data_IF_510769692491
#
_entry.id   IF_510769692491
#
_cell.length_a   1.000
_cell.length_b   1.000
_cell.length_c   1.000
_cell.angle_alpha   90.00
_cell.angle_beta   90.00
_cell.angle_gamma   90.00
#
_symmetry.space_group_name_H-M   'P 1'
#
loop_
_entity.id
_entity.type
_entity.pdbx_description
1 polymer ?
#
# COMPACT_ATOMS: atom_id res chain seq x y z
N UNK A 1 -65.05 20.00 32.70
CA UNK A 1 -63.60 19.92 33.08
C UNK A 1 -63.26 18.79 32.42
N UNK A 2 -62.29 19.31 31.18
CA UNK A 2 -61.84 18.41 30.04
C UNK A 2 -60.80 17.86 30.73
N UNK A 3 -61.05 16.19 30.97
CA UNK A 3 -59.72 15.33 30.92
C UNK A 3 -58.50 15.02 30.07
N UNK A 4 -57.28 15.88 30.25
CA UNK A 4 -56.27 15.49 29.63
C UNK A 4 -56.07 14.00 29.66
N UNK A 5 -55.72 14.12 28.19
CA UNK A 5 -55.56 12.14 27.80
C UNK A 5 -54.15 12.46 28.42
N UNK A 6 -54.16 11.88 29.19
CA UNK A 6 -52.63 11.40 29.55
C UNK A 6 -52.48 10.29 28.72
N UNK A 7 -51.03 10.39 27.69
CA UNK A 7 -50.50 10.04 27.30
C UNK A 7 -49.61 8.49 27.62
N UNK A 8 -49.64 6.98 27.14
CA UNK A 8 -48.74 6.17 28.45
C UNK A 8 -47.91 6.37 28.34
N UNK A 9 -46.78 5.82 29.04
CA UNK A 9 -45.78 5.90 29.68
C UNK A 9 -44.60 5.38 28.62
N UNK A 10 -44.94 4.64 27.38
CA UNK A 10 -43.75 4.64 25.85
C UNK A 10 -44.12 5.12 24.76
N UNK A 11 -44.79 6.36 25.21
CA UNK A 11 -45.07 7.39 23.81
C UNK A 11 -43.87 8.16 24.38
N UNK A 12 -42.96 7.69 23.23
CA UNK A 12 -41.99 9.03 22.95
C UNK A 12 -42.04 10.62 22.65
N UNK A 13 -41.07 10.99 23.45
CA UNK A 13 -41.89 12.51 22.73
C UNK A 13 -41.21 13.44 21.69
N UNK A 14 -41.64 14.33 20.97
CA UNK A 14 -40.83 14.73 19.72
C UNK A 14 -39.55 14.89 19.89
N UNK A 15 -38.84 15.63 20.95
CA UNK A 15 -37.10 15.69 21.46
C UNK A 15 -36.91 13.83 21.64
N UNK A 16 -37.31 13.14 21.95
CA UNK A 16 -36.33 11.63 22.22
C UNK A 16 -36.77 10.98 20.65
N UNK A 17 -37.88 11.19 19.87
CA UNK A 17 -37.61 10.70 18.29
C UNK A 17 -36.52 11.39 18.08
N UNK A 18 -36.78 12.82 18.14
CA UNK A 18 -35.82 13.42 17.27
C UNK A 18 -34.04 13.00 17.75
N UNK A 19 -33.80 12.90 18.85
CA UNK A 19 -32.83 12.27 19.61
C UNK A 19 -32.46 10.89 18.74
N UNK A 20 -33.54 9.81 18.67
CA UNK A 20 -33.30 8.71 18.08
C UNK A 20 -33.15 8.67 16.73
N UNK A 21 -33.81 9.55 15.75
CA UNK A 21 -33.89 9.56 14.72
C UNK A 21 -32.21 10.58 14.04
N UNK A 22 -31.73 11.15 14.83
CA UNK A 22 -30.30 11.80 14.84
C UNK A 22 -29.50 11.00 15.22
N UNK A 23 -29.43 10.00 16.23
CA UNK A 23 -28.37 8.96 16.70
C UNK A 23 -29.00 7.57 15.19
N UNK A 24 -30.10 7.62 14.62
CA UNK A 24 -30.15 6.45 13.69
C UNK A 24 -29.48 7.36 12.20
N UNK A 25 -29.43 8.52 11.99
CA UNK A 25 -29.49 9.03 10.92
C UNK A 25 -28.46 10.07 10.76
N UNK A 26 -28.76 10.73 11.95
CA UNK A 26 -27.83 11.93 12.19
C UNK A 26 -26.40 11.76 12.07
N UNK A 27 -25.70 11.68 10.96
CA UNK A 27 -24.61 12.44 10.40
C UNK A 27 -23.73 11.94 9.22
N UNK A 28 -24.68 12.20 8.04
CA UNK A 28 -24.25 11.79 6.75
C UNK A 28 -23.30 13.03 6.13
N UNK A 29 -23.05 14.37 7.28
CA UNK A 29 -22.79 15.17 6.36
C UNK A 29 -20.78 15.34 7.69
N UNK A 30 -20.87 15.10 8.77
CA UNK A 30 -19.92 14.64 9.96
C UNK A 30 -18.87 13.54 8.58
N UNK A 31 -19.40 12.38 8.48
CA UNK A 31 -18.68 11.32 7.65
C UNK A 31 -18.17 11.42 6.47
N UNK A 32 -19.68 12.08 5.72
CA UNK A 32 -18.58 13.23 4.36
C UNK A 32 -17.57 13.81 4.26
N UNK A 33 -17.48 14.82 5.72
CA UNK A 33 -16.58 15.89 5.65
C UNK A 33 -15.19 14.93 6.59
N UNK A 34 -15.38 13.97 6.97
CA UNK A 34 -14.25 13.36 7.60
C UNK A 34 -13.63 12.36 6.78
N UNK A 35 -14.63 11.86 5.54
CA UNK A 35 -14.06 11.48 4.53
C UNK A 35 -13.51 12.43 3.00
N UNK A 36 -13.97 13.59 3.28
CA UNK A 36 -12.86 14.78 2.39
C UNK A 36 -11.57 14.91 2.75
N UNK A 37 -11.36 15.20 3.77
CA UNK A 37 -9.83 15.32 4.01
C UNK A 37 -9.51 14.31 4.51
N UNK A 38 -8.88 13.36 3.89
CA UNK A 38 -8.01 12.22 3.58
C UNK A 38 -7.04 12.88 2.50
N UNK A 39 -5.84 13.36 3.54
CA UNK A 39 -4.63 14.37 1.96
C UNK A 39 -4.12 13.09 1.52
N UNK A 40 -4.74 12.67 0.52
CA UNK A 40 -4.35 11.82 -0.57
C UNK A 40 -2.99 11.92 -1.31
N UNK A 41 -2.17 11.94 -0.75
CA UNK A 41 -0.37 11.93 -1.18
C UNK A 41 0.26 11.16 -1.79
N UNK A 42 1.33 11.59 -2.67
CA UNK A 42 2.00 10.35 -3.16
C UNK A 42 3.06 10.51 -2.23
N UNK A 43 3.57 9.31 -2.29
CA UNK A 43 4.36 8.68 -1.64
C UNK A 43 5.44 7.56 -2.26
N UNK A 44 7.22 8.62 -2.27
CA UNK A 44 7.75 7.83 -2.64
C UNK A 44 8.83 6.94 -1.68
N UNK A 45 9.43 5.88 -1.23
CA UNK A 45 9.77 4.91 -0.23
C UNK A 45 10.84 4.32 -0.99
N UNK A 46 12.20 4.26 -0.05
CA UNK A 46 13.12 3.35 -0.51
C UNK A 46 13.48 2.68 0.32
N UNK A 47 13.42 1.54 -0.22
CA UNK A 47 13.77 -0.08 1.00
C UNK A 47 15.10 -0.46 0.31
N UNK A 48 15.84 -1.24 1.02
CA UNK A 48 17.12 -1.71 0.96
C UNK A 48 16.94 -3.49 1.55
N UNK A 49 17.31 -4.30 1.56
CA UNK A 49 17.63 -5.66 2.17
C UNK A 49 18.17 -5.16 3.12
N UNK A 50 18.73 -6.15 4.44
CA UNK A 50 19.69 -6.35 5.61
C UNK A 50 20.72 -7.13 5.09
N UNK A 51 20.53 -8.44 4.50
CA UNK A 51 21.38 -8.86 3.89
C UNK A 51 22.26 -9.30 2.64
N UNK A 52 23.56 -7.81 2.79
CA UNK A 52 23.41 -8.10 1.57
C UNK A 52 25.03 -8.92 1.67
N UNK A 53 24.39 -10.10 0.39
CA UNK A 53 25.34 -10.52 -0.34
C UNK A 53 26.50 -10.17 -1.58
N UNK A 54 27.49 -9.69 -0.83
CA UNK A 54 28.13 -9.09 -1.77
C UNK A 54 29.14 -10.35 -2.69
N UNK A 55 28.66 -9.51 -3.62
CA UNK A 55 29.40 -10.41 -4.87
C UNK A 55 31.01 -10.64 -4.78
N UNK A 56 31.36 -11.61 -5.47
CA UNK A 56 32.63 -11.95 -5.95
C UNK A 56 33.50 -11.02 -6.82
N UNK A 57 34.44 -10.80 -7.22
CA UNK A 57 35.15 -10.39 -8.53
C UNK A 57 34.62 -8.90 -9.08
N UNK A 58 35.00 -8.08 -9.79
CA UNK A 58 34.87 -6.82 -10.06
C UNK A 58 33.74 -6.18 -10.12
N UNK A 59 32.64 -6.35 -9.37
CA UNK A 59 31.47 -5.80 -9.25
C UNK A 59 31.57 -5.42 -8.12
N UNK A 60 32.55 -5.93 -7.09
CA UNK A 60 32.86 -5.44 -5.29
C UNK A 60 33.63 -4.21 -6.12
N UNK A 61 34.47 -4.21 -6.57
CA UNK A 61 35.45 -3.05 -7.49
C UNK A 61 34.85 -2.21 -7.61
N UNK A 62 33.65 -2.35 -8.38
CA UNK A 62 32.88 -1.06 -8.84
C UNK A 62 32.01 -0.31 -7.46
N UNK A 63 31.58 -1.54 -6.74
CA UNK A 63 30.76 -1.26 -5.40
C UNK A 63 29.58 -1.30 -5.90
N UNK A 64 28.80 -2.45 -6.49
CA UNK A 64 27.86 -3.12 -6.52
C UNK A 64 27.57 -4.11 -5.61
N UNK A 65 26.40 -4.03 -5.14
CA UNK A 65 25.75 -5.26 -4.70
C UNK A 65 24.45 -6.12 -5.50
N UNK A 66 24.07 -7.44 -4.66
CA UNK A 66 23.22 -8.04 -5.47
C UNK A 66 22.05 -7.99 -4.48
N UNK A 67 21.11 -8.60 -4.58
CA UNK A 67 19.79 -8.31 -3.73
C UNK A 67 18.94 -9.76 -4.35
N UNK A 68 18.46 -10.41 -3.88
CA UNK A 68 17.05 -11.35 -3.92
C UNK A 68 16.13 -10.65 -4.27
N UNK A 69 15.60 -10.37 -5.63
CA UNK A 69 14.39 -9.46 -6.30
C UNK A 69 13.28 -10.41 -5.99
N UNK A 70 13.40 -11.61 -6.17
CA UNK A 70 12.46 -12.77 -5.71
C UNK A 70 11.58 -11.91 -5.07
N UNK A 71 12.60 -12.37 -3.59
CA UNK A 71 12.26 -12.50 -2.09
C UNK A 71 11.34 -11.33 -1.68
N UNK A 72 12.43 -10.34 -1.96
CA UNK A 72 12.27 -8.75 -1.97
C UNK A 72 10.06 -8.48 -2.97
N UNK A 73 10.49 -9.12 -3.62
CA UNK A 73 9.06 -9.01 -4.57
C UNK A 73 7.81 -9.23 -3.97
N UNK A 74 8.31 -10.33 -3.15
CA UNK A 74 6.89 -11.39 -2.54
C UNK A 74 6.58 -10.83 -1.61
N UNK A 75 7.72 -10.34 -0.32
CA UNK A 75 7.05 -9.37 0.25
C UNK A 75 6.94 -8.18 0.23
N UNK A 76 7.25 -6.90 -0.61
CA UNK A 76 6.29 -5.86 -0.73
C UNK A 76 4.57 -6.40 -1.62
N UNK A 77 4.99 -6.98 -2.04
CA UNK A 77 3.74 -7.66 -3.30
C UNK A 77 2.45 -8.21 -2.14
N UNK A 78 3.31 -8.44 -1.42
CA UNK A 78 2.37 -9.29 0.13
C UNK A 78 1.81 -8.10 1.36
N UNK A 79 2.70 -7.47 1.41
CA UNK A 79 2.53 -6.20 2.35
C UNK A 79 1.46 -4.91 1.34
N UNK A 80 1.56 -4.95 -0.19
CA UNK A 80 0.87 -4.13 -0.62
C UNK A 80 -0.78 -5.07 -0.47
N UNK A 81 -0.70 -6.52 -0.76
CA UNK A 81 -2.02 -7.03 -0.76
C UNK A 81 -3.13 -6.22 0.81
N UNK A 82 -2.30 -6.49 1.44
CA UNK A 82 -2.49 -6.54 2.91
C UNK A 82 -3.03 -4.74 3.26
N UNK A 83 -2.42 -3.79 2.52
CA UNK A 83 -2.41 -2.97 2.76
C UNK A 83 -4.35 -2.26 1.83
N UNK A 84 -4.89 -3.45 0.88
CA UNK A 84 -5.70 -3.27 0.30
C UNK A 84 -5.22 -3.11 -1.56
N UNK A 85 -4.10 -3.13 -1.77
CA UNK A 85 -3.55 -2.78 -3.03
C UNK A 85 -4.00 -4.29 -3.90
N UNK A 86 -4.97 -5.05 -4.37
CA UNK A 86 -5.43 -6.22 -4.65
C UNK A 86 -5.25 -6.34 -6.12
N UNK A 87 -5.18 -5.44 -6.91
CA UNK A 87 -4.80 -5.55 -8.50
C UNK A 87 -3.89 -5.11 -9.11
N UNK A 88 -2.98 -6.61 -9.77
CA UNK A 88 -1.97 -6.21 -10.63
C UNK A 88 -2.36 -5.61 -12.13
N UNK A 89 -1.81 -4.18 -12.34
CA UNK A 89 -1.69 -3.72 -13.56
C UNK A 89 -1.04 -4.06 -14.66
N UNK A 90 0.14 -3.88 -13.98
CA UNK A 90 1.45 -4.16 -15.13
C UNK A 90 2.72 -5.01 -14.59
N UNK A 91 2.99 -5.89 -15.47
CA UNK A 91 4.56 -6.57 -14.51
C UNK A 91 5.82 -6.20 -15.74
N UNK A 92 6.61 -5.66 -15.70
CA UNK A 92 7.49 -5.23 -16.52
C UNK A 92 9.10 -6.19 -16.13
N UNK A 93 9.55 -7.28 -16.95
CA UNK A 93 10.82 -7.74 -16.14
C UNK A 93 11.32 -8.21 -17.85
N UNK A 94 12.86 -7.46 -18.35
CA UNK A 94 13.67 -7.61 -19.35
C UNK A 94 13.29 -6.93 -20.26
N UNK A 95 12.43 -5.79 -19.97
CA UNK A 95 12.30 -4.94 -21.33
C UNK A 95 10.76 -5.57 -21.89
N UNK A 96 10.39 -6.85 -21.51
CA UNK A 96 8.68 -7.14 -21.85
C UNK A 96 7.97 -7.28 -20.45
N UNK A 97 6.64 -6.91 -21.48
CA UNK A 97 5.39 -6.66 -20.17
C UNK A 97 4.35 -8.19 -19.97
N UNK A 98 4.45 -8.22 -19.05
CA UNK A 98 3.20 -9.72 -18.65
C UNK A 98 1.96 -9.46 -18.25
N UNK A 99 1.37 -10.00 -18.58
CA UNK A 99 -0.56 -9.74 -18.21
C UNK A 99 -0.25 -11.19 -16.61
N UNK A 100 -0.10 -10.21 -15.47
CA UNK A 100 -0.77 -10.80 -14.48
C UNK A 100 -1.79 -10.80 -14.06
N UNK A 101 -2.65 -11.69 -13.76
CA UNK A 101 -3.89 -10.97 -12.72
C UNK A 101 -4.00 -11.51 -11.28
N UNK A 102 -2.77 -12.47 -10.90
CA UNK A 102 -2.96 -13.25 -9.24
C UNK A 102 -0.97 -12.88 -9.27
N UNK A 103 -1.07 -13.12 -7.73
CA UNK A 103 0.06 -13.30 -7.23
C UNK A 103 1.12 -14.79 -7.67
N UNK A 104 0.36 -15.59 -7.79
CA UNK A 104 1.16 -16.90 -7.75
C UNK A 104 1.12 -16.81 -9.30
N UNK A 105 0.38 -16.38 -10.63
CA UNK A 105 1.57 -15.98 -11.65
C UNK A 105 2.42 -15.26 -11.86
N UNK A 106 2.77 -14.44 -10.56
CA UNK A 106 3.97 -13.64 -10.58
C UNK A 106 5.51 -14.40 -10.32
N UNK A 107 5.35 -16.22 -9.46
CA UNK A 107 6.15 -16.59 -9.09
C UNK A 107 6.53 -17.63 -10.25
N UNK A 108 5.93 -17.46 -11.40
CA UNK A 108 6.46 -18.47 -12.19
C UNK A 108 7.01 -17.50 -13.54
N UNK A 109 7.33 -16.01 -13.86
CA UNK A 109 7.34 -15.10 -13.98
C UNK A 109 8.59 -15.11 -13.13
N UNK A 110 8.52 -14.85 -12.19
CA UNK A 110 9.80 -14.54 -11.48
C UNK A 110 10.81 -15.68 -11.10
N UNK A 111 10.53 -17.08 -11.31
CA UNK A 111 10.97 -18.14 -11.63
C UNK A 111 12.12 -18.28 -12.55
N UNK A 112 12.02 -17.30 -13.76
CA UNK A 112 13.00 -17.44 -15.11
C UNK A 112 13.29 -16.27 -14.96
N UNK A 113 13.69 -15.46 -13.32
CA UNK A 113 14.84 -14.49 -13.49
C UNK A 113 16.06 -14.20 -13.83
N UNK A 114 16.50 -13.80 -14.96
CA UNK A 114 18.15 -13.65 -15.34
C UNK A 114 17.92 -11.90 -15.09
N UNK A 115 16.88 -11.24 -14.93
CA UNK A 115 16.53 -10.35 -15.55
C UNK A 115 17.29 -8.89 -14.61
N UNK A 116 18.06 -8.10 -14.77
CA UNK A 116 18.82 -6.97 -13.71
C UNK A 116 17.16 -6.13 -12.55
N UNK A 117 16.76 -6.16 -13.72
CA UNK A 117 15.22 -5.01 -12.98
C UNK A 117 13.73 -5.66 -13.36
N UNK A 118 13.51 -5.43 -11.92
CA UNK A 118 11.33 -5.57 -12.10
C UNK A 118 10.82 -4.47 -11.70
N UNK A 119 9.50 -4.58 -12.86
CA UNK A 119 9.00 -3.23 -12.16
C UNK A 119 7.69 -4.03 -12.13
N UNK A 120 6.77 -3.20 -11.37
CA UNK A 120 4.97 -3.75 -10.66
C UNK A 120 4.35 -2.55 -10.82
N UNK A 121 3.32 -2.36 -11.35
CA UNK A 121 2.25 -1.57 -11.16
C UNK A 121 0.95 -2.57 -10.00
N UNK A 122 0.38 -2.23 -8.87
CA UNK A 122 -0.33 -2.92 -8.46
C UNK A 122 -1.45 -1.62 -8.43
N UNK A 123 -2.77 -1.60 -8.31
CA UNK A 123 -3.32 -0.74 -7.55
C UNK A 123 -4.85 -1.35 -6.41
N UNK A 124 -4.99 -0.55 -6.11
CA UNK A 124 -6.23 -0.44 -5.21
C UNK A 124 -7.61 -0.14 -5.88
N UNK A 125 -7.17 1.21 -6.26
CA UNK A 125 -8.45 1.90 -7.25
C UNK A 125 -8.25 2.28 -8.71
N UNK A 126 -9.00 3.13 -9.41
CA UNK A 126 -8.32 3.38 -10.35
C UNK A 126 -7.24 4.67 -10.41
N UNK A 127 -7.48 5.22 -8.83
CA UNK A 127 -6.38 6.64 -8.85
C UNK A 127 -5.23 6.14 -7.93
N UNK A 128 -5.16 5.35 -7.08
CA UNK A 128 -4.50 4.55 -5.96
C UNK A 128 -3.77 3.49 -6.56
N UNK A 129 -2.35 3.88 -7.01
CA UNK A 129 -1.91 2.94 -7.47
C UNK A 129 -0.29 2.47 -6.87
N UNK A 130 0.35 1.89 -6.85
CA UNK A 130 1.60 1.37 -6.46
C UNK A 130 2.52 0.97 -7.16
N UNK A 131 3.58 1.65 -7.94
CA UNK A 131 4.31 1.20 -8.94
C UNK A 131 5.72 0.65 -8.02
N UNK A 132 6.11 -0.35 -7.95
CA UNK A 132 7.55 -0.91 -7.66
C UNK A 132 8.59 -1.10 -8.98
N UNK A 133 9.91 -0.76 -8.60
CA UNK A 133 10.62 -1.02 -8.84
C UNK A 133 11.98 -1.62 -8.42
N UNK A 134 12.39 -2.98 -8.26
CA UNK A 134 13.33 -3.61 -7.90
C UNK A 134 14.70 -3.65 -8.42
N UNK A 135 16.04 -3.73 -8.15
CA UNK A 135 16.52 -4.00 -8.60
C UNK A 135 17.47 -4.98 -8.19
N UNK A 136 18.38 -6.23 -8.73
CA UNK A 136 19.26 -7.29 -8.58
C UNK A 136 20.21 -6.75 -8.26
N UNK A 137 21.22 -6.08 -9.52
CA UNK A 137 22.45 -5.31 -9.19
C UNK A 137 21.91 -3.66 -9.19
N UNK A 138 22.36 -3.02 -7.69
CA UNK A 138 22.90 -1.68 -7.40
C UNK A 138 24.04 -1.13 -6.88
N UNK A 139 24.32 -0.24 -7.08
CA UNK A 139 25.00 0.62 -6.11
C UNK A 139 24.65 0.50 -4.74
N UNK A 140 25.47 -0.30 -4.01
CA UNK A 140 25.37 -0.44 -2.79
C UNK A 140 25.19 0.99 -1.80
N UNK A 141 25.82 1.83 -1.97
CA UNK A 141 25.29 3.43 -1.88
C UNK A 141 24.01 3.87 -2.26
N UNK A 142 23.42 3.13 -2.96
CA UNK A 142 21.89 3.29 -3.60
C UNK A 142 20.92 2.25 -3.29
N UNK A 143 19.24 3.09 -3.37
CA UNK A 143 18.20 2.00 -3.00
C UNK A 143 18.62 0.61 -3.64
N UNK A 144 18.07 -0.42 -3.68
CA UNK A 144 17.64 -1.25 -4.23
C UNK A 144 16.21 -1.15 -4.91
N UNK A 145 15.79 -0.95 -4.19
CA UNK A 145 13.97 -1.18 -4.44
C UNK A 145 13.27 0.59 -3.96
N UNK A 146 12.74 0.88 -5.13
CA UNK A 146 12.15 2.05 -5.15
C UNK A 146 10.64 2.02 -5.01
N UNK A 147 9.90 2.69 -4.27
CA UNK A 147 8.33 2.37 -4.48
C UNK A 147 7.57 3.53 -4.30
N UNK A 148 6.45 3.95 -4.87
CA UNK A 148 5.58 5.22 -5.57
C UNK A 148 4.14 4.43 -5.38
N UNK A 149 3.90 5.43 -4.01
CA UNK A 149 2.41 5.04 -4.24
C UNK A 149 1.42 6.26 -4.27
N UNK A 150 0.72 6.60 -5.54
CA UNK A 150 0.31 7.81 -5.70
C UNK A 150 -1.42 7.26 -5.36
N UNK A 151 -1.83 8.69 -4.58
CA UNK A 151 -3.13 9.21 -4.32
C UNK A 151 -3.16 8.35 -2.62
N UNK A 152 -2.36 7.90 -1.53
CA UNK A 152 -2.45 6.99 -0.84
C UNK A 152 -3.01 7.61 0.16
N UNK A 153 -3.93 6.91 1.62
CA UNK A 153 -3.55 7.38 2.99
C UNK A 153 -2.59 7.13 3.57
N UNK A 154 -2.45 7.50 4.78
CA UNK A 154 -1.32 7.70 5.77
C UNK A 154 -1.28 6.24 6.14
N UNK A 155 -2.15 5.29 6.61
CA UNK A 155 -2.84 4.50 7.31
C UNK A 155 -2.20 3.44 6.50
N UNK A 156 -2.74 3.10 4.88
CA UNK A 156 -2.60 2.63 3.79
C UNK A 156 -0.71 2.33 4.41
N UNK A 157 -0.40 3.20 4.18
CA UNK A 157 1.25 3.54 4.00
C UNK A 157 2.16 2.86 5.33
N UNK A 158 1.22 3.34 6.64
CA UNK A 158 1.78 3.01 7.97
C UNK A 158 1.80 1.04 7.76
N UNK A 159 0.17 0.84 7.67
CA UNK A 159 -0.10 -0.56 7.21
C UNK A 159 0.97 -1.54 6.47
N UNK A 160 1.32 -1.02 5.37
CA UNK A 160 2.67 -1.14 4.04
C UNK A 160 4.29 -1.52 5.06
N UNK A 161 4.59 -0.56 5.78
CA UNK A 161 5.57 -0.01 6.26
C UNK A 161 6.16 -0.66 7.44
N UNK A 162 5.21 -1.47 8.26
CA UNK A 162 5.39 -2.16 9.50
C UNK A 162 5.56 -3.53 8.94
N UNK A 163 4.71 -4.28 7.65
CA UNK A 163 5.01 -5.29 7.56
C UNK A 163 6.45 -5.73 6.69
N UNK A 164 6.79 -4.52 6.29
CA UNK A 164 8.36 -4.76 5.18
C UNK A 164 9.10 -4.32 6.44
N UNK A 165 9.08 -3.68 7.64
CA UNK A 165 10.07 -3.69 8.57
C UNK A 165 10.16 -5.18 9.33
N UNK A 166 8.70 -5.75 9.70
CA UNK A 166 8.79 -6.92 10.27
C UNK A 166 9.65 -7.87 9.27
N UNK A 167 9.03 -8.19 8.66
CA UNK A 167 9.66 -9.12 7.09
C UNK A 167 11.20 -8.60 7.11
N UNK A 168 11.92 -7.94 7.60
CA UNK A 168 13.78 -7.86 7.52
C UNK A 168 14.05 -6.58 6.44
N UNK A 169 13.43 -5.78 5.80
CA UNK A 169 13.38 -4.60 4.51
C UNK A 169 13.79 -3.50 5.88
N UNK A 170 14.43 -2.67 5.30
CA UNK A 170 14.81 -1.23 5.79
C UNK A 170 14.37 -0.21 5.08
N UNK A 171 13.76 0.46 5.65
CA UNK A 171 13.17 2.02 5.10
C UNK A 171 14.19 2.70 5.26
N UNK A 172 14.94 3.40 4.02
CA UNK A 172 15.65 4.10 4.44
C UNK A 172 15.50 5.70 4.03
N UNK A 173 14.19 5.94 3.44
CA UNK A 173 13.74 7.00 2.91
C UNK A 173 12.25 7.11 2.86
N UNK A 174 11.01 7.72 3.03
CA UNK A 174 10.30 7.38 3.01
C UNK A 174 8.79 9.22 2.58
N UNK A 175 9.12 9.89 1.21
CA UNK A 175 9.13 11.08 1.05
C UNK A 175 7.31 11.39 0.71
N UNK A 176 6.54 11.99 1.64
CA UNK A 176 5.15 12.87 1.32
C UNK A 176 5.50 13.60 0.24
N UNK A 177 4.68 13.90 -1.04
CA UNK A 177 4.37 15.00 -1.68
C UNK A 177 2.63 14.76 -1.79
N UNK A 178 2.75 16.74 -2.47
CA UNK A 178 1.38 17.07 -2.34
C UNK A 178 1.27 16.89 -3.67
#
# INVERSE_FOLDING_TARGET
>A
RMEGIANPPWVYGPKEVGEWINATYGDSRERDEYEKEIERKRVDIKLFWKKKEILNGWRKMFGYCEEDAKGIANIILTALYKAGFKRIVDVECRRRHFKCEKLKDLESILSGLEGNKLRFVIAKSEIEKASIVIRRFYLCKRASTLIRIDKSVKEDVARFLNIVKEKGLTVRDVRYKK
#
